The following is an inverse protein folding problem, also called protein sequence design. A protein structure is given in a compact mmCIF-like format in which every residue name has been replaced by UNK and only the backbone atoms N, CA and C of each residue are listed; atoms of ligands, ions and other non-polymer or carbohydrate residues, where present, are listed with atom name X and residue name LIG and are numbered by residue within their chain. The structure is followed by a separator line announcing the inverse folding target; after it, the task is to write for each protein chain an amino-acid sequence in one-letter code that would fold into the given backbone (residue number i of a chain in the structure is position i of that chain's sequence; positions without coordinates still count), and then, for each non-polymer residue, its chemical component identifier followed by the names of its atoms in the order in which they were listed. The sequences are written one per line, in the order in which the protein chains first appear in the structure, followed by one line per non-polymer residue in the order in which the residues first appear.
data_IF_377034957582
#
_entry.id   IF_377034957582
#
_cell.length_a   1.000
_cell.length_b   1.000
_cell.length_c   1.000
_cell.angle_alpha   90.00
_cell.angle_beta   90.00
_cell.angle_gamma   90.00
#
_symmetry.space_group_name_H-M   'P 1'
#
loop_
_entity.id
_entity.type
_entity.pdbx_description
1 polymer ?
#
# COMPACT_ATOMS: atom_id res chain seq x y z
N UNK A 1 29.22 10.31 -8.07
CA UNK A 1 28.15 10.18 -9.03
C UNK A 1 27.56 9.03 -8.80
N UNK A 2 26.01 9.54 -8.51
CA UNK A 2 24.90 8.41 -8.02
C UNK A 2 25.07 7.26 -8.34
N UNK A 3 25.12 6.16 -7.58
CA UNK A 3 24.73 4.97 -8.49
C UNK A 3 24.05 4.82 -9.12
N UNK A 4 23.59 4.72 -10.44
CA UNK A 4 21.94 3.64 -11.21
C UNK A 4 21.16 3.84 -10.12
N UNK A 5 20.08 4.56 -10.11
CA UNK A 5 19.07 4.19 -9.04
C UNK A 5 18.36 2.82 -8.97
N UNK A 6 18.69 2.44 -10.22
CA UNK A 6 18.49 0.48 -9.75
C UNK A 6 19.12 -0.20 -9.06
N UNK A 7 20.66 0.08 -9.05
CA UNK A 7 21.50 -0.55 -7.71
C UNK A 7 20.74 -0.08 -6.49
N UNK A 8 20.11 1.38 -6.04
CA UNK A 8 19.51 0.94 -4.85
C UNK A 8 18.18 0.73 -4.47
N UNK A 9 17.70 0.57 -5.29
CA UNK A 9 16.09 -0.12 -5.35
C UNK A 9 16.63 -1.94 -5.67
N UNK A 10 17.34 -2.37 -6.55
CA UNK A 10 18.16 -4.05 -5.77
C UNK A 10 18.83 -4.46 -4.45
N UNK A 11 19.23 -3.37 -3.94
CA UNK A 11 20.05 -3.52 -2.63
C UNK A 11 18.92 -3.32 -1.77
N UNK A 12 17.86 -1.89 -1.82
CA UNK A 12 16.90 -2.16 -0.49
C UNK A 12 15.65 -3.54 -0.68
N UNK A 13 15.52 -4.02 -2.09
CA UNK A 13 14.65 -5.06 -2.47
C UNK A 13 15.42 -6.29 -1.80
N UNK A 14 16.28 -5.92 -1.43
CA UNK A 14 17.66 -7.69 -0.92
C UNK A 14 17.15 -7.18 0.24
N UNK A 15 17.10 -6.30 0.74
CA UNK A 15 17.20 -6.33 2.24
C UNK A 15 16.30 -6.48 2.99
N UNK A 16 15.00 -5.93 2.43
CA UNK A 16 13.68 -6.40 2.76
C UNK A 16 13.11 -7.67 2.52
N UNK A 17 14.14 -8.40 1.48
CA UNK A 17 14.05 -9.75 1.44
C UNK A 17 14.66 -10.83 2.52
N UNK A 18 15.97 -9.88 2.91
CA UNK A 18 16.84 -11.14 4.42
C UNK A 18 15.79 -10.56 5.25
N UNK A 19 15.40 -9.43 5.54
CA UNK A 19 14.37 -9.02 7.03
C UNK A 19 13.17 -9.16 7.19
N UNK A 20 12.81 -10.27 5.75
CA UNK A 20 11.28 -10.57 5.61
C UNK A 20 10.60 -11.30 6.79
N UNK A 21 11.23 -11.71 7.60
CA UNK A 21 10.43 -12.72 8.61
C UNK A 21 10.48 -11.84 9.73
N UNK A 22 11.45 -10.70 10.49
CA UNK A 22 11.52 -9.74 11.11
C UNK A 22 10.81 -9.17 10.95
N UNK A 23 10.45 -8.01 9.90
CA UNK A 23 9.18 -7.46 9.27
C UNK A 23 8.04 -7.70 9.32
N UNK A 24 7.30 -9.57 9.09
CA UNK A 24 6.56 -9.65 9.09
C UNK A 24 5.84 -9.81 10.51
N UNK A 25 6.74 -9.86 11.48
CA UNK A 25 6.08 -9.85 12.89
C UNK A 25 6.05 -8.91 13.39
N UNK A 26 7.10 -8.12 13.13
CA UNK A 26 6.89 -6.27 13.65
C UNK A 26 5.27 -5.84 13.22
N UNK A 27 4.99 -6.30 11.31
CA UNK A 27 3.82 -5.49 11.25
C UNK A 27 2.39 -6.16 11.81
N UNK A 28 2.94 -7.87 11.76
CA UNK A 28 1.99 -8.59 12.36
C UNK A 28 1.18 -7.73 13.87
N UNK A 29 2.33 -7.11 14.70
CA UNK A 29 2.38 -6.90 15.92
C UNK A 29 1.54 -5.48 15.70
N UNK A 30 2.02 -4.71 15.29
CA UNK A 30 1.80 -2.96 14.85
C UNK A 30 0.42 -3.14 14.55
N UNK A 31 -0.36 -3.89 13.16
CA UNK A 31 -1.39 -3.85 12.78
C UNK A 31 -2.33 -5.05 13.46
N UNK A 32 -2.10 -5.66 13.86
CA UNK A 32 -3.10 -7.23 14.69
C UNK A 32 -3.44 -8.02 13.28
N UNK A 33 -2.84 -7.94 12.52
CA UNK A 33 -2.94 -8.75 11.11
C UNK A 33 -2.24 -10.01 11.44
N UNK A 34 -3.07 -11.54 10.88
CA UNK A 34 -2.36 -12.29 10.90
C UNK A 34 -1.00 -12.58 10.20
N UNK A 35 0.11 -13.81 11.20
CA UNK A 35 1.48 -13.57 10.08
C UNK A 35 1.72 -14.11 8.93
N UNK A 36 0.73 -14.48 8.66
CA UNK A 36 0.58 -15.34 7.07
C UNK A 36 0.19 -13.94 6.35
N UNK A 37 -1.01 -13.05 6.53
CA UNK A 37 -1.11 -12.19 5.81
C UNK A 37 0.14 -10.77 5.91
N UNK A 38 0.66 -10.57 6.88
CA UNK A 38 1.75 -9.79 6.98
C UNK A 38 3.29 -10.17 6.32
N UNK A 39 3.02 -11.56 6.19
CA UNK A 39 4.28 -12.11 5.55
C UNK A 39 3.81 -11.78 3.79
N UNK A 40 3.08 -12.11 3.33
CA UNK A 40 1.96 -11.73 2.13
C UNK A 40 1.85 -10.42 1.62
N UNK A 41 1.87 -9.49 2.47
CA UNK A 41 2.10 -8.02 2.47
C UNK A 41 3.49 -7.84 1.59
N UNK A 42 5.02 -8.07 2.69
CA UNK A 42 5.82 -8.35 2.36
C UNK A 42 5.92 -8.34 0.83
N UNK A 43 6.00 -10.06 0.72
CA UNK A 43 5.43 -10.25 -1.06
C UNK A 43 5.36 -9.43 -1.78
N UNK A 44 4.18 -8.86 -1.63
CA UNK A 44 3.54 -7.39 -2.85
C UNK A 44 4.30 -6.54 -2.37
N UNK A 45 5.33 -6.46 -1.54
CA UNK A 45 6.14 -5.23 -0.95
C UNK A 45 7.42 -5.35 -2.24
N UNK A 46 8.03 -6.49 -2.35
CA UNK A 46 9.26 -7.26 -3.04
C UNK A 46 8.68 -7.05 -4.39
N UNK A 47 7.77 -7.55 -4.62
CA UNK A 47 7.14 -7.54 -6.22
C UNK A 47 6.58 -6.05 -6.79
N UNK A 48 5.84 -5.16 -6.07
CA UNK A 48 6.05 -3.90 -6.30
C UNK A 48 7.61 -2.92 -6.38
N UNK A 49 8.29 -3.21 -5.95
CA UNK A 49 9.78 -2.34 -5.76
C UNK A 49 10.36 -2.99 -7.18
N UNK A 50 10.57 -4.45 -7.36
CA UNK A 50 10.67 -4.63 -8.34
C UNK A 50 10.22 -4.65 -9.97
N UNK A 51 8.92 -4.85 -9.75
CA UNK A 51 8.02 -3.87 -10.96
C UNK A 51 8.37 -2.04 -11.71
N UNK A 52 8.60 -1.54 -10.26
CA UNK A 52 8.77 -0.18 -10.78
C UNK A 52 10.34 -0.15 -10.58
N UNK A 53 11.05 -0.55 -10.54
CA UNK A 53 12.61 -0.89 -10.85
C UNK A 53 12.35 -0.67 -12.54
N UNK A 54 11.61 -1.91 -12.69
CA UNK A 54 11.79 -2.11 -14.22
C UNK A 54 11.04 -0.94 -15.28
N UNK A 55 10.28 -0.06 -14.81
CA UNK A 55 9.60 0.66 -15.05
C UNK A 55 10.03 1.50 -14.98
N UNK A 56 11.32 2.02 -14.16
CA UNK A 56 12.12 3.62 -14.14
C UNK A 56 13.03 3.10 -15.44
N UNK A 57 13.55 1.48 -15.46
CA UNK A 57 14.61 1.74 -17.12
C UNK A 57 13.67 2.28 -18.06
N UNK A 58 12.14 0.99 -18.32
CA UNK A 58 11.66 2.10 -18.84
C UNK A 58 11.01 3.20 -19.18
N UNK A 59 10.65 4.47 -18.56
CA UNK A 59 10.79 5.90 -18.53
C UNK A 59 12.15 6.16 -19.54
N UNK A 60 13.30 5.67 -18.78
CA UNK A 60 14.73 6.67 -19.47
C UNK A 60 14.66 5.96 -21.24
N UNK A 61 14.11 5.29 -21.48
CA UNK A 61 14.17 4.91 -22.81
C UNK A 61 13.24 5.49 -23.76
N UNK A 62 12.11 6.11 -23.11
CA UNK A 62 10.96 6.85 -23.41
C UNK A 62 10.96 7.89 -23.36
N UNK A 63 11.96 8.76 -23.06
CA UNK A 63 12.42 10.06 -22.68
C UNK A 63 12.89 10.53 -24.78
N UNK A 64 12.31 11.42 -24.28
CA UNK A 64 12.26 12.58 -25.78
C UNK A 64 11.25 11.88 -27.36
N UNK A 65 10.63 11.42 -26.90
CA UNK A 65 9.91 10.42 -27.46
C UNK A 65 9.46 11.26 -28.64
N UNK A 66 9.68 11.49 -30.33
CA UNK A 66 9.25 12.34 -31.17
C UNK A 66 7.91 12.38 -31.50
N UNK A 67 7.46 13.45 -31.62
CA UNK A 67 5.92 14.19 -31.87
C UNK A 67 5.43 14.34 -33.40
N UNK A 68 5.01 13.74 -33.87
CA UNK A 68 4.62 13.69 -35.44
C UNK A 68 4.25 14.62 -35.24
N UNK A 69 4.57 15.96 -36.89
CA UNK A 69 4.01 16.97 -36.51
C UNK A 69 3.52 17.29 -38.22
N UNK A 70 2.56 17.90 -38.66
CA UNK A 70 2.18 18.13 -40.04
C UNK A 70 2.77 19.03 -40.65
N UNK A 71 3.91 19.61 -39.96
CA UNK A 71 4.88 20.96 -40.60
C UNK A 71 6.19 20.53 -40.54
N UNK A 72 6.88 20.53 -41.51
CA UNK A 72 7.87 20.41 -41.98
C UNK A 72 9.48 21.05 -41.16
N UNK A 73 8.57 22.24 -40.57
CA UNK A 73 9.82 23.09 -40.10
C UNK A 73 10.27 23.27 -38.65
N UNK A 74 9.18 22.49 -37.73
CA UNK A 74 9.12 22.28 -36.77
C UNK A 74 9.59 20.59 -36.29
N UNK A 75 10.55 20.73 -34.88
CA UNK A 75 10.78 19.52 -34.68
C UNK A 75 10.12 19.40 -33.01
N UNK A 76 9.12 18.61 -32.77
CA UNK A 76 8.81 18.47 -31.30
C UNK A 76 9.16 16.82 -30.39
N UNK A 77 9.38 16.93 -29.19
CA UNK A 77 8.80 15.98 -28.64
C UNK A 77 8.87 15.91 -27.26
N UNK A 78 8.30 15.00 -26.62
CA UNK A 78 7.98 14.78 -25.10
C UNK A 78 8.96 14.41 -23.56
N UNK A 79 9.13 15.58 -23.23
CA UNK A 79 10.27 15.53 -22.17
C UNK A 79 9.16 15.04 -20.61
N UNK A 80 10.05 13.95 -20.15
CA UNK A 80 9.00 13.30 -18.51
C UNK A 80 9.84 13.71 -18.01
N UNK A 81 9.68 15.14 -17.21
CA UNK A 81 10.06 15.81 -16.09
C UNK A 81 9.39 15.33 -14.95
N UNK A 82 10.03 15.08 -13.67
CA UNK A 82 9.67 14.67 -12.60
C UNK A 82 8.85 16.01 -11.93
N UNK A 83 7.59 15.57 -10.62
CA UNK A 83 6.97 16.08 -9.97
C UNK A 83 7.78 16.72 -8.59
N UNK A 84 8.52 17.81 -8.47
CA UNK A 84 9.24 18.60 -7.38
C UNK A 84 9.34 17.92 -5.90
N UNK A 85 8.26 17.58 -5.39
CA UNK A 85 7.57 17.67 -3.79
C UNK A 85 6.64 16.90 -3.80
N UNK A 86 6.63 15.71 -3.17
CA UNK A 86 5.08 14.99 -3.67
C UNK A 86 5.10 14.55 -1.70
N UNK A 87 4.02 15.28 -0.94
CA UNK A 87 3.48 14.65 -0.07
C UNK A 87 2.61 13.21 -0.23
N UNK A 88 2.97 12.60 0.93
CA UNK A 88 2.12 11.12 1.13
C UNK A 88 1.53 11.23 2.55
N UNK A 89 0.67 10.79 2.40
CA UNK A 89 -0.42 10.43 3.76
C UNK A 89 -0.84 9.10 3.75
N UNK A 90 -0.46 8.03 4.52
CA UNK A 90 -1.44 6.70 4.50
C UNK A 90 -1.82 6.50 5.17
N UNK A 91 -2.64 6.03 5.18
CA UNK A 91 -4.12 5.43 6.43
C UNK A 91 -3.37 4.21 7.70
N UNK A 92 -3.72 3.90 8.38
CA UNK A 92 -3.69 3.34 9.62
C UNK A 92 -3.57 1.70 9.51
N UNK A 93 -5.16 1.85 8.77
CA UNK A 93 -5.89 0.46 8.67
C UNK A 93 -5.76 0.32 6.92
N UNK A 94 -4.65 -0.49 6.34
CA UNK A 94 -4.99 -1.31 5.15
C UNK A 94 -4.05 -2.70 5.56
N UNK A 95 -3.73 -3.60 4.46
CA UNK A 95 -2.76 -4.60 3.66
C UNK A 95 -1.91 -3.50 2.94
N UNK A 96 -1.65 -2.23 2.85
CA UNK A 96 -1.55 -1.10 1.86
C UNK A 96 -0.28 0.06 2.50
N UNK A 97 0.21 -0.14 3.80
CA UNK A 97 1.29 0.87 4.15
C UNK A 97 2.89 0.48 3.80
N UNK A 98 2.77 -0.97 2.95
CA UNK A 98 3.83 -1.26 2.98
C UNK A 98 3.96 -0.99 1.45
N UNK A 99 2.77 -1.86 0.68
CA UNK A 99 2.73 -1.66 -0.71
C UNK A 99 2.42 -0.19 -1.38
N UNK A 100 2.22 0.64 -0.76
CA UNK A 100 2.26 1.67 -0.80
C UNK A 100 3.56 2.71 -0.84
N UNK A 101 4.14 1.75 0.70
CA UNK A 101 5.96 2.39 -0.01
C UNK A 101 6.74 1.82 -0.42
N UNK A 102 6.34 0.44 -1.21
CA UNK A 102 7.29 0.04 -2.31
C UNK A 102 6.63 1.23 -3.47
N UNK A 103 5.37 0.97 -3.84
CA UNK A 103 5.28 2.01 -4.80
C UNK A 103 5.57 3.31 -4.49
N UNK A 104 5.41 3.83 -3.49
CA UNK A 104 6.10 5.40 -3.09
C UNK A 104 7.39 5.63 -3.41
N UNK A 105 8.16 4.41 -2.89
CA UNK A 105 10.15 4.86 -2.63
C UNK A 105 10.10 4.66 -4.06
N UNK A 106 9.87 3.52 -5.10
CA UNK A 106 9.62 3.18 -6.28
C UNK A 106 8.92 4.81 -7.20
N UNK A 107 8.20 5.32 -7.10
CA UNK A 107 8.11 6.59 -7.96
C UNK A 107 8.90 7.51 -7.67
N UNK A 108 9.31 8.03 -6.57
CA UNK A 108 9.97 8.97 -5.87
C UNK A 108 12.01 8.84 -6.26
N UNK A 109 12.46 7.30 -6.27
CA UNK A 109 13.57 6.68 -6.84
C UNK A 109 13.62 7.69 -8.55
N UNK A 110 12.71 7.20 -9.23
CA UNK A 110 12.25 7.13 -10.10
C UNK A 110 12.51 8.25 -10.73
N UNK A 111 11.53 9.44 -9.99
CA UNK A 111 11.52 10.73 -9.93
C UNK A 111 12.65 11.52 -9.76
N UNK A 112 13.88 11.17 -9.53
CA UNK A 112 14.72 12.21 -9.12
C UNK A 112 14.07 13.44 -8.14
N UNK A 113 13.36 13.12 -7.11
CA UNK A 113 12.82 14.33 -6.60
C UNK A 113 12.90 13.78 -4.96
N UNK A 114 12.85 15.13 -4.58
CA UNK A 114 13.19 15.34 -3.77
C UNK A 114 11.65 15.52 -2.41
N UNK A 115 11.81 14.52 -1.20
CA UNK A 115 10.79 14.95 -0.22
C UNK A 115 9.27 14.31 -0.58
N UNK A 116 9.28 12.86 -0.31
CA UNK A 116 7.76 12.94 0.39
C UNK A 116 8.06 12.24 1.95
N UNK A 117 6.79 13.48 2.31
CA UNK A 117 6.66 13.59 3.89
C UNK A 117 6.30 12.45 4.23
N UNK A 118 6.48 11.25 4.95
CA UNK A 118 4.58 10.22 5.32
C UNK A 118 4.25 10.48 6.87
N UNK A 119 2.62 9.95 6.33
CA UNK A 119 2.19 10.68 8.25
C UNK A 119 1.06 9.14 8.20
N UNK A 120 1.34 8.80 9.54
CA UNK A 120 1.20 7.81 10.03
C UNK A 120 0.45 7.84 11.75
N UNK A 121 -0.60 7.75 12.06
CA UNK A 121 -1.85 7.89 13.13
C UNK A 121 -0.94 7.10 14.40
N UNK A 122 -0.92 5.73 13.44
CA UNK A 122 -0.65 4.49 14.75
C UNK A 122 -0.42 3.29 13.37
N UNK A 123 0.38 3.18 13.81
CA UNK A 123 1.73 1.41 13.33
C UNK A 123 3.17 2.16 12.87
N UNK A 124 3.75 2.66 13.62
CA UNK A 124 5.05 3.52 12.53
C UNK A 124 6.31 2.27 12.68
N UNK A 125 6.09 1.28 13.59
CA UNK A 125 7.65 0.62 13.73
C UNK A 125 8.23 -0.26 12.42
N UNK A 126 7.32 -0.62 11.51
CA UNK A 126 7.39 -1.61 10.09
C UNK A 126 8.63 -0.22 8.89
N UNK A 127 6.90 0.92 9.44
CA UNK A 127 7.93 2.48 8.12
C UNK A 127 9.09 2.85 8.68
N UNK A 128 9.65 2.82 10.00
CA UNK A 128 10.53 3.60 10.96
C UNK A 128 11.76 2.40 10.21
N UNK A 129 11.90 1.35 10.18
CA UNK A 129 12.73 0.27 9.56
C UNK A 129 13.06 0.35 8.11
N UNK A 130 11.89 0.06 7.47
CA UNK A 130 12.26 0.46 6.13
C UNK A 130 12.77 1.69 5.78
N UNK A 131 12.64 3.12 6.31
CA UNK A 131 13.46 4.16 6.49
C UNK A 131 14.76 3.70 6.82
N UNK A 132 15.11 3.59 7.66
CA UNK A 132 17.01 3.20 8.18
C UNK A 132 17.53 1.92 6.76
N UNK A 133 16.60 1.30 6.48
CA UNK A 133 16.55 0.67 5.41
C UNK A 133 17.13 1.42 3.94
N UNK A 134 16.49 2.31 3.99
CA UNK A 134 16.75 3.50 2.79
C UNK A 134 17.95 4.30 3.11
N UNK A 135 18.13 4.54 3.85
CA UNK A 135 19.71 5.25 4.88
C UNK A 135 20.53 4.29 4.81
N UNK A 136 20.40 2.75 4.68
CA UNK A 136 21.65 1.56 4.66
C UNK A 136 22.04 1.82 3.12
N UNK A 137 21.46 1.67 2.25
CA UNK A 137 21.32 1.88 1.02
C UNK A 137 22.27 2.64 0.45
N UNK A 138 22.26 3.73 0.93
CA UNK A 138 22.90 4.87 0.67
C UNK A 138 22.19 6.15 0.11
N UNK A 139 21.01 5.91 0.33
CA UNK A 139 19.81 7.01 -0.32
C UNK A 139 20.02 8.41 0.14
N UNK A 140 20.44 9.88 -1.09
CA UNK A 140 20.89 10.52 -0.53
C UNK A 140 19.56 11.37 0.27
N UNK A 141 20.38 12.16 1.30
CA UNK A 141 19.48 12.63 2.36
C UNK A 141 18.73 14.15 1.50
N UNK A 142 17.27 13.87 2.12
CA UNK A 142 16.04 15.59 1.80
C UNK A 142 15.35 13.91 0.62
N UNK A 143 15.61 13.24 0.15
CA UNK A 143 15.02 12.40 -1.02
C UNK A 143 13.74 11.97 -0.24
N UNK A 144 13.99 10.95 1.17
CA UNK A 144 12.85 10.99 1.53
C UNK A 144 13.17 11.13 3.03
N UNK A 145 12.14 12.00 3.26
CA UNK A 145 12.01 12.44 4.72
C UNK A 145 10.54 11.36 5.68
N UNK A 146 10.26 11.41 6.66
CA UNK A 146 9.34 10.59 7.23
C UNK A 146 9.08 12.04 8.86
N UNK A 147 7.62 12.23 8.31
CA UNK A 147 6.93 13.28 9.74
C UNK A 147 5.75 12.36 10.38
N UNK A 148 6.21 11.96 11.66
CA UNK A 148 5.10 11.79 12.33
C UNK A 148 4.69 12.42 13.48
N UNK A 149 3.22 12.18 13.25
CA UNK A 149 2.37 13.45 13.97
C UNK A 149 0.89 12.94 13.84
N UNK A 150 -0.10 13.87 14.65
CA UNK A 150 -2.00 13.52 14.18
C UNK A 150 -2.20 14.03 13.10
N UNK A 151 -3.27 13.41 12.62
CA UNK A 151 -3.39 14.35 10.91
C UNK A 151 -3.72 15.30 11.31
N UNK A 152 -4.47 15.87 11.90
CA UNK A 152 -4.32 17.43 11.83
C UNK A 152 -2.55 18.17 12.63
N UNK A 153 -2.31 17.65 13.02
CA UNK A 153 -0.28 18.41 13.19
C UNK A 153 0.47 17.96 12.14
N UNK A 154 0.27 17.07 11.28
CA UNK A 154 1.60 16.79 10.68
C UNK A 154 0.82 16.96 9.40
N UNK A 155 -0.27 16.00 8.84
CA UNK A 155 -0.91 15.89 7.63
C UNK A 155 -1.62 16.94 6.97
N UNK A 156 -2.21 18.03 7.66
CA UNK A 156 -2.68 19.17 7.46
C UNK A 156 -2.30 20.14 7.46
N UNK A 157 -1.01 20.71 7.44
CA UNK A 157 0.36 21.48 7.25
C UNK A 157 0.99 20.57 5.79
N UNK A 158 1.28 19.44 5.75
CA UNK A 158 1.70 19.09 4.69
C UNK A 158 0.91 19.29 3.37
N UNK A 159 -0.40 19.13 3.44
CA UNK A 159 -1.49 18.91 2.46
C UNK A 159 -1.32 20.38 1.72
N UNK A 160 -1.40 21.62 3.33
CA UNK A 160 -1.59 23.18 2.69
C UNK A 160 -0.10 23.84 2.17
N UNK A 161 0.83 22.79 2.62
CA UNK A 161 1.98 23.69 2.10
C UNK A 161 2.26 24.46 0.89
N UNK A 162 3.23 25.36 0.30
CA UNK A 162 3.41 25.83 -0.92
C UNK A 162 3.95 25.12 -1.46
N UNK A 163 5.04 24.51 -0.92
CA UNK A 163 6.15 23.93 -1.60
C UNK A 163 5.80 22.38 -2.39
N UNK A 164 4.45 22.14 -2.24
CA UNK A 164 4.12 20.75 -2.61
C UNK A 164 3.46 20.79 -3.53
N UNK A 165 4.24 20.01 -4.65
CA UNK A 165 3.56 20.69 -6.12
C UNK A 165 2.98 19.38 -6.81
N UNK A 166 2.61 18.00 -6.11
CA UNK A 166 1.37 17.44 -6.35
C UNK A 166 -0.27 18.00 -6.60
N UNK A 167 -1.37 18.16 -7.18
CA UNK A 167 -2.52 18.50 -6.72
C UNK A 167 -2.99 17.77 -5.36
N UNK A 168 -3.34 16.58 -5.98
CA UNK A 168 -3.83 15.39 -5.12
C UNK A 168 -4.38 14.45 -5.61
N UNK A 169 -3.88 13.45 -4.71
CA UNK A 169 -4.37 11.79 -5.57
C UNK A 169 -5.11 11.05 -4.15
N UNK A 170 -6.47 10.91 -4.22
CA UNK A 170 -7.52 10.28 -2.91
C UNK A 170 -7.91 8.61 -3.31
N UNK A 171 -7.04 7.79 -2.70
CA UNK A 171 -7.49 6.63 -2.66
C UNK A 171 -8.43 6.87 -1.20
N UNK A 172 -9.88 6.33 -1.47
CA UNK A 172 -10.67 6.62 -0.44
C UNK A 172 -11.22 5.28 -0.75
N UNK A 173 -11.60 4.51 0.98
CA UNK A 173 -12.71 3.80 1.07
C UNK A 173 -13.83 3.33 0.41
N UNK A 174 -14.12 2.41 -0.26
CA UNK A 174 -15.69 2.54 -1.50
C UNK A 174 -16.50 1.15 -0.56
N UNK A 175 -17.56 0.90 -0.85
CA UNK A 175 -18.65 -0.04 -1.12
C UNK A 175 -18.53 -0.97 -2.59
N UNK A 176 -17.60 -1.77 -2.05
CA UNK A 176 -17.14 -2.53 -3.38
C UNK A 176 -18.19 -4.12 -3.63
N UNK A 177 -18.97 -3.86 -4.46
CA UNK A 177 -20.28 -5.19 -4.45
C UNK A 177 -19.40 -6.09 -4.34
N UNK A 178 -19.75 -7.57 -4.00
CA UNK A 178 -20.05 -8.60 -4.84
C UNK A 178 -21.14 -9.15 -5.46
N UNK A 179 -21.15 -9.66 -6.19
CA UNK A 179 -22.44 -10.04 -7.03
C UNK A 179 -22.41 -11.56 -6.96
N UNK A 180 -23.09 -12.56 -6.72
CA UNK A 180 -23.02 -13.84 -6.59
C UNK A 180 -24.29 -14.57 -7.68
N UNK A 181 -23.92 -14.98 -8.78
CA UNK A 181 -24.88 -15.91 -9.07
C UNK A 181 -25.08 -17.19 -8.98
N UNK A 182 -26.52 -17.68 -9.31
CA UNK A 182 -27.17 -19.56 -9.12
C UNK A 182 -26.25 -20.50 -9.28
N UNK A 183 -25.12 -20.33 -10.26
CA UNK A 183 -23.89 -21.31 -11.37
C UNK A 183 -22.99 -21.14 -10.79
N UNK A 184 -22.67 -20.67 -9.37
CA UNK A 184 -21.36 -20.61 -8.81
C UNK A 184 -20.94 -21.56 -7.95
N UNK A 185 -20.39 -22.56 -7.68
CA UNK A 185 -19.32 -23.01 -6.40
C UNK A 185 -19.88 -22.28 -4.88
N UNK A 186 -21.10 -22.79 -4.71
CA UNK A 186 -21.07 -22.16 -3.42
C UNK A 186 -20.58 -21.74 -2.34
N UNK A 187 -19.75 -22.89 -1.86
CA UNK A 187 -18.65 -23.55 -0.92
C UNK A 187 -17.46 -22.48 -1.17
N UNK A 188 -17.14 -22.25 -2.20
CA UNK A 188 -15.82 -21.61 -3.05
C UNK A 188 -16.25 -20.04 -2.95
N UNK A 189 -17.11 -19.83 -3.09
CA UNK A 189 -17.33 -18.68 -2.96
C UNK A 189 -17.57 -17.76 -1.59
N UNK A 190 -18.43 -18.91 -0.71
CA UNK A 190 -18.07 -18.73 0.82
C UNK A 190 -17.44 -18.35 1.60
N UNK A 191 -15.76 -18.95 1.51
CA UNK A 191 -14.53 -18.10 1.40
C UNK A 191 -14.17 -17.03 0.77
N UNK A 192 -14.46 -16.90 0.04
CA UNK A 192 -14.02 -16.08 -0.46
C UNK A 192 -14.43 -13.98 -0.26
N UNK A 193 -16.19 -14.82 -0.07
CA UNK A 193 -16.83 -13.39 0.01
C UNK A 193 -16.98 -13.30 1.59
N UNK A 194 -16.72 -13.61 2.71
CA UNK A 194 -16.09 -13.37 3.72
C UNK A 194 -15.66 -12.08 3.94
N UNK A 195 -14.43 -11.92 3.09
CA UNK A 195 -13.47 -10.85 3.34
C UNK A 195 -14.25 -9.24 2.67
N UNK A 196 -15.37 -10.02 1.75
CA UNK A 196 -15.72 -8.39 0.87
C UNK A 196 -17.19 -8.03 2.11
N UNK A 197 -17.04 -6.55 2.19
CA UNK A 197 -17.88 -5.35 2.31
C UNK A 197 -19.44 -5.51 1.99
N UNK A 198 -19.86 -6.11 0.93
CA UNK A 198 -21.38 -5.69 0.83
C UNK A 198 -21.56 -7.36 -0.88
N UNK A 199 -22.97 -7.27 0.02
CA UNK A 199 -23.52 -9.07 -0.98
C UNK A 199 -24.96 -8.42 -1.14
N UNK A 200 -24.86 -8.53 -2.92
CA UNK A 200 -26.49 -8.90 -3.49
C UNK A 200 -27.16 -10.11 -4.07
N UNK A 201 -27.89 -10.84 -3.32
CA UNK A 201 -28.19 -11.88 -3.40
C UNK A 201 -29.68 -11.90 -3.35
N UNK A 202 -30.08 -12.16 -4.40
CA UNK A 202 -31.87 -12.62 -4.65
C UNK A 202 -32.07 -14.51 -4.37
N UNK A 203 -32.03 -15.14 -5.13
CA UNK A 203 -32.87 -16.41 -5.34
C UNK A 203 -31.89 -17.31 -4.01
N UNK A 204 -31.09 -17.55 -3.98
CA UNK A 204 -29.72 -18.49 -3.53
C UNK A 204 -29.23 -17.60 -2.03
N UNK A 205 -30.02 -16.77 -1.73
CA UNK A 205 -29.54 -15.91 -0.41
C UNK A 205 -29.60 -16.64 0.82
N UNK A 206 -31.01 -17.40 0.65
CA UNK A 206 -30.51 -18.30 2.26
C UNK A 206 -29.50 -19.54 2.17
N UNK A 207 -29.42 -20.22 1.25
CA UNK A 207 -28.71 -21.76 1.58
C UNK A 207 -26.74 -20.67 1.32
N UNK A 208 -26.64 -19.52 0.69
CA UNK A 208 -25.47 -19.38 0.46
C UNK A 208 -25.48 -18.50 2.03
N UNK A 209 -26.52 -17.65 2.53
CA UNK A 209 -25.92 -17.21 3.92
C UNK A 209 -25.60 -18.38 5.19
N UNK A 210 -25.98 -19.17 4.84
CA UNK A 210 -26.09 -20.46 6.23
C UNK A 210 -24.57 -21.17 6.04
N UNK A 211 -23.98 -21.12 4.54
CA UNK A 211 -22.61 -21.67 4.66
C UNK A 211 -21.84 -20.63 4.68
N UNK A 212 -21.85 -19.05 4.47
CA UNK A 212 -21.01 -18.06 4.97
C UNK A 212 -21.21 -17.99 6.44
N UNK A 213 -22.53 -18.33 7.42
CA UNK A 213 -22.04 -17.89 8.41
C UNK A 213 -21.76 -19.44 9.18
N UNK A 214 -21.37 -20.19 8.97
CA UNK A 214 -21.27 -22.07 8.80
C UNK A 214 -19.39 -21.20 8.85
N UNK A 215 -18.47 -21.02 7.75
CA UNK A 215 -17.79 -20.27 7.72
C UNK A 215 -17.25 -19.60 8.50
N UNK A 216 -17.85 -18.23 8.73
CA UNK A 216 -17.54 -17.26 9.68
C UNK A 216 -17.62 -17.75 11.12
N UNK A 217 -18.07 -18.96 11.57
CA UNK A 217 -18.42 -19.58 13.07
C UNK A 217 -17.17 -20.43 12.82
N UNK A 218 -15.96 -20.95 11.67
CA UNK A 218 -14.73 -21.76 12.51
C UNK A 218 -13.80 -20.85 11.96
N UNK A 219 -13.70 -19.34 11.76
CA UNK A 219 -12.55 -18.90 11.96
C UNK A 219 -12.12 -18.62 13.53
N UNK A 220 -10.81 -19.47 12.96
CA UNK A 220 -9.74 -18.83 14.60
C UNK A 220 -9.45 -17.98 14.71
N UNK A 221 -9.83 -17.14 15.68
CA UNK A 221 -9.43 -16.10 16.31
C UNK A 221 -8.57 -16.05 17.59
N UNK A 222 -7.18 -15.75 17.14
CA UNK A 222 -6.13 -15.88 18.38
C UNK A 222 -5.59 -14.62 18.41
N UNK A 223 -4.17 -14.68 18.86
CA UNK A 223 -3.13 -14.07 18.74
C UNK A 223 -2.27 -14.00 17.60
N UNK A 224 -2.31 -13.05 17.00
CA UNK A 224 -1.73 -12.83 15.36
C UNK A 224 -0.56 -13.23 15.26
N UNK A 225 0.22 -13.64 16.17
CA UNK A 225 1.56 -14.61 15.65
C UNK A 225 1.12 -16.12 16.03
N UNK A 226 -0.22 -16.48 16.63
CA UNK A 226 0.06 -17.67 16.76
C UNK A 226 -0.09 -18.58 15.47
N UNK A 227 0.23 -19.41 15.09
CA UNK A 227 0.02 -20.86 13.95
C UNK A 227 -1.33 -21.14 13.81
N UNK A 228 -1.90 -20.92 12.44
CA UNK A 228 -3.11 -20.98 12.19
C UNK A 228 -4.57 -19.53 12.30
N UNK A 229 -3.72 -18.75 13.05
CA UNK A 229 -4.79 -17.40 13.07
C UNK A 229 -5.49 -16.83 11.72
N UNK A 230 -6.51 -16.29 11.85
CA UNK A 230 -7.26 -16.20 10.81
C UNK A 230 -8.19 -15.01 11.10
N UNK A 231 -7.96 -14.51 11.94
CA UNK A 231 -8.36 -13.05 12.35
C UNK A 231 -8.23 -12.67 13.35
N UNK A 232 -7.03 -11.44 13.40
CA UNK A 232 -6.28 -10.52 14.99
C UNK A 232 -7.05 -9.94 15.22
N UNK A 233 -7.16 -8.67 15.80
CA UNK A 233 -7.38 -7.57 16.70
C UNK A 233 -8.11 -6.65 15.75
N UNK A 234 -8.67 -5.71 16.16
CA UNK A 234 -9.07 -4.16 15.37
C UNK A 234 -7.61 -3.34 16.02
N UNK A 235 -7.18 -2.53 15.28
CA UNK A 235 -5.68 -1.92 15.59
C UNK A 235 -5.85 -0.32 17.09
N UNK A 236 -7.57 -0.69 17.09
CA UNK A 236 -7.18 0.82 18.50
C UNK A 236 -9.02 0.58 18.80
N UNK A 237 -9.49 0.92 19.62
CA UNK A 237 -10.18 1.16 20.85
C UNK A 237 -11.17 1.97 20.07
N UNK A 238 -10.74 3.04 19.21
CA UNK A 238 -11.39 3.80 18.68
C UNK A 238 -12.22 3.50 17.31
N UNK A 239 -11.86 2.51 16.35
CA UNK A 239 -12.45 2.03 15.77
C UNK A 239 -13.67 1.73 15.38
N UNK A 240 -14.59 2.74 14.71
CA UNK A 240 -16.03 2.38 15.27
C UNK A 240 -17.04 1.48 14.86
N UNK A 241 -16.40 0.29 15.03
CA UNK A 241 -17.31 -1.01 14.05
C UNK A 241 -17.95 -1.49 14.75
N UNK A 242 -18.23 -1.43 16.25
CA UNK A 242 -19.85 -1.86 17.20
C UNK A 242 -20.10 -0.66 17.29
N UNK A 243 -20.00 0.81 17.31
CA UNK A 243 -21.30 1.87 16.95
C UNK A 243 -22.08 1.58 15.79
N UNK A 244 -21.61 1.24 14.49
CA UNK A 244 -22.71 0.63 13.44
C UNK A 244 -23.23 -0.55 13.51
N UNK A 245 -22.89 -1.72 14.59
CA UNK A 245 -24.40 -2.84 15.07
C UNK A 245 -25.21 -2.27 15.93
N UNK A 246 -25.38 -0.97 16.51
CA UNK A 246 -25.95 -0.71 17.86
C UNK A 246 -27.05 0.63 16.64
N UNK A 247 -27.19 0.37 15.29
CA UNK A 247 -27.73 1.69 14.24
C UNK A 247 -28.79 0.90 13.54
N UNK A 248 -29.23 -0.61 14.14
CA UNK A 248 -30.04 -1.51 13.34
C UNK A 248 -30.70 -2.02 14.31
#
# INVERSE_FOLDING_TARGET
MLPSLKLLERAYTGQITEKKNELGKLEAIDCGKSLDEALADLDDVIGCSNYYAELAEGLDAKQKAPVSLPMANFKSYVLKEPIEVVALITPCHLHWPLCMFSSTIANLIICHVGLSCWHVIYNFKTCLELAELCGEVGLPPGVLNIVIGLGHEAGAPLASHPDVDKPVSLELGGKSPIIVFEDVDLDKIAESTALAASLQIESIATEFLNRLVKWAKSIKISDPLEEGCRLGTTVSEGQDIMDYQSMN
#
